data_IF_661956436844
#
_entry.id   IF_661956436844
#
_cell.length_a   1.000
_cell.length_b   1.000
_cell.length_c   1.000
_cell.angle_alpha   90.00
_cell.angle_beta   90.00
_cell.angle_gamma   90.00
#
_symmetry.space_group_name_H-M   'P 1'
#
loop_
_entity.id
_entity.type
_entity.pdbx_description
1 polymer ?
#
# COMPACT_ATOMS: atom_id res chain seq x y z
N UNK A 1 30.19 -21.34 -5.10
CA UNK A 1 28.62 -20.62 -4.91
C UNK A 1 28.81 -19.54 -3.56
N UNK A 2 28.19 -18.22 -3.90
CA UNK A 2 28.61 -17.43 -3.13
C UNK A 2 27.49 -17.34 -2.03
N UNK A 3 27.67 -17.62 -0.81
CA UNK A 3 27.24 -17.80 0.15
C UNK A 3 26.77 -16.58 1.00
N UNK A 4 25.50 -16.34 1.25
CA UNK A 4 25.31 -15.02 2.08
C UNK A 4 25.50 -15.56 3.86
N UNK A 5 26.16 -13.99 4.27
CA UNK A 5 27.43 -14.05 5.68
C UNK A 5 26.12 -14.52 6.76
N UNK A 6 26.54 -15.16 7.72
CA UNK A 6 25.70 -15.65 8.82
C UNK A 6 25.35 -14.72 9.47
N UNK A 7 26.30 -13.82 10.07
CA UNK A 7 25.86 -12.53 10.71
C UNK A 7 25.89 -11.25 9.73
N UNK A 8 25.08 -10.93 9.35
CA UNK A 8 24.38 -9.80 8.52
C UNK A 8 24.46 -8.63 8.71
N UNK A 9 25.09 -7.39 7.85
CA UNK A 9 25.32 -5.96 8.66
C UNK A 9 23.85 -5.68 8.29
N UNK A 10 24.13 -4.05 9.51
CA UNK A 10 23.01 -3.30 8.81
C UNK A 10 22.93 -3.00 8.02
N UNK A 11 23.71 -2.63 6.89
CA UNK A 11 24.18 -2.73 5.43
C UNK A 11 23.05 -3.44 4.73
N UNK A 12 23.27 -4.69 5.08
CA UNK A 12 22.40 -5.86 4.45
C UNK A 12 20.90 -5.73 4.88
N UNK A 13 20.98 -5.74 5.90
CA UNK A 13 19.28 -5.82 6.22
C UNK A 13 18.74 -4.79 5.62
N UNK A 14 19.33 -3.97 5.59
CA UNK A 14 18.51 -2.38 5.01
C UNK A 14 18.36 -3.17 3.56
N UNK A 15 19.43 -3.32 2.34
CA UNK A 15 19.18 -3.84 1.56
C UNK A 15 18.10 -4.76 0.91
N UNK A 16 18.05 -5.54 1.90
CA UNK A 16 17.05 -7.03 2.36
C UNK A 16 15.56 -6.25 2.12
N UNK A 17 15.42 -5.56 3.45
CA UNK A 17 14.31 -5.31 3.65
C UNK A 17 13.82 -4.00 2.20
N UNK A 18 14.75 -3.12 1.86
CA UNK A 18 13.91 -2.63 0.14
C UNK A 18 13.81 -2.93 -0.59
N UNK A 19 14.68 -4.32 -1.06
CA UNK A 19 14.39 -4.78 -1.73
C UNK A 19 12.71 -5.42 -1.42
N UNK A 20 12.60 -6.37 -0.82
CA UNK A 20 11.41 -6.62 -0.05
C UNK A 20 10.12 -5.84 -0.04
N UNK A 21 10.48 -4.29 0.55
CA UNK A 21 9.56 -3.22 0.51
C UNK A 21 8.85 -3.15 -0.67
N UNK A 22 10.37 -2.87 -2.09
CA UNK A 22 9.78 -2.68 -3.63
C UNK A 22 9.06 -3.57 -4.24
N UNK A 23 9.24 -4.56 -4.07
CA UNK A 23 8.87 -5.84 -4.67
C UNK A 23 6.82 -5.90 -4.82
N UNK A 24 6.70 -5.93 -5.90
CA UNK A 24 5.24 -6.34 -6.08
C UNK A 24 4.95 -7.58 -6.41
N UNK A 25 3.88 -8.33 -5.93
CA UNK A 25 3.29 -9.82 -5.73
C UNK A 25 2.84 -9.56 -7.18
N UNK A 26 2.54 -8.71 -8.16
CA UNK A 26 2.11 -9.05 -9.78
C UNK A 26 3.13 -9.15 -10.50
N UNK A 27 4.36 -8.69 -10.36
CA UNK A 27 5.61 -8.67 -11.53
C UNK A 27 5.93 -9.98 -11.94
N UNK A 28 5.91 -11.19 -11.34
CA UNK A 28 5.74 -12.60 -11.56
C UNK A 28 4.74 -12.80 -12.86
N UNK A 29 3.60 -12.44 -12.91
CA UNK A 29 2.76 -12.83 -13.31
C UNK A 29 2.11 -11.91 -14.18
N UNK A 30 3.09 -10.75 -14.40
CA UNK A 30 2.92 -9.45 -15.29
C UNK A 30 4.37 -10.24 -16.49
N UNK A 31 5.32 -10.72 -16.06
CA UNK A 31 6.62 -11.39 -16.79
C UNK A 31 5.81 -12.49 -17.72
N UNK A 32 5.28 -13.45 -16.98
CA UNK A 32 4.24 -14.33 -17.76
C UNK A 32 3.62 -13.94 -18.62
N UNK A 33 2.69 -12.85 -18.76
CA UNK A 33 1.96 -12.57 -20.11
C UNK A 33 2.95 -11.69 -21.17
N UNK A 34 3.63 -11.43 -20.84
CA UNK A 34 4.79 -10.75 -21.33
C UNK A 34 5.63 -11.82 -22.66
N UNK A 35 5.89 -13.05 -21.51
CA UNK A 35 6.51 -14.29 -22.27
C UNK A 35 5.68 -14.90 -22.99
N UNK A 36 4.18 -14.95 -22.67
CA UNK A 36 3.03 -15.97 -23.36
C UNK A 36 2.67 -14.80 -24.93
N UNK A 37 3.09 -13.75 -24.79
CA UNK A 37 2.44 -12.90 -25.90
C UNK A 37 0.98 -12.29 -25.90
N UNK A 38 0.40 -13.07 -25.00
CA UNK A 38 -1.11 -12.47 -24.67
C UNK A 38 -1.69 -12.30 -23.33
N UNK A 39 -2.53 -11.04 -23.73
CA UNK A 39 -3.06 -10.61 -22.38
C UNK A 39 -4.00 -11.54 -21.60
N UNK A 40 -3.39 -12.36 -20.96
CA UNK A 40 -4.18 -13.08 -19.64
C UNK A 40 -5.25 -12.05 -18.92
N UNK A 41 -6.60 -11.84 -19.36
CA UNK A 41 -7.71 -10.98 -18.80
C UNK A 41 -7.83 -11.98 -17.65
N UNK A 42 -7.39 -11.41 -16.16
CA UNK A 42 -7.23 -11.84 -14.69
C UNK A 42 -8.82 -11.48 -14.16
N UNK A 43 -9.50 -12.21 -13.29
CA UNK A 43 -10.81 -11.51 -12.85
C UNK A 43 -10.27 -10.33 -11.97
N UNK A 44 -11.02 -9.16 -11.74
CA UNK A 44 -10.75 -8.73 -10.67
C UNK A 44 -9.81 -8.97 -9.31
N UNK A 45 -10.30 -9.82 -8.68
CA UNK A 45 -9.96 -10.47 -7.77
C UNK A 45 -9.19 -11.44 -7.50
N UNK A 46 -8.41 -11.72 -8.90
CA UNK A 46 -7.39 -12.50 -9.24
C UNK A 46 -5.85 -11.08 -9.40
N UNK A 47 -6.41 -9.98 -9.96
CA UNK A 47 -5.66 -8.96 -10.04
C UNK A 47 -5.03 -8.54 -8.80
N UNK A 48 -6.15 -8.49 -7.92
CA UNK A 48 -6.07 -7.76 -6.38
C UNK A 48 -4.96 -8.41 -5.25
N UNK A 49 -5.35 -9.90 -5.35
CA UNK A 49 -4.81 -10.72 -5.04
C UNK A 49 -2.59 -10.91 -5.25
N UNK A 50 -2.85 -11.07 -6.59
CA UNK A 50 -1.38 -10.98 -6.76
C UNK A 50 -0.77 -9.42 -6.82
N UNK A 51 -1.64 -8.81 -6.17
CA UNK A 51 -1.04 -6.86 -6.15
C UNK A 51 -0.51 -7.10 -4.85
N UNK A 52 -0.91 -7.73 -4.02
CA UNK A 52 -0.53 -8.40 -2.07
C UNK A 52 0.82 -8.89 -2.31
N UNK A 53 2.18 -8.09 -1.98
CA UNK A 53 3.04 -8.42 -1.55
C UNK A 53 3.50 -10.07 -0.28
N UNK A 54 2.28 -9.76 0.94
CA UNK A 54 2.17 -10.54 1.85
C UNK A 54 1.32 -12.03 0.94
N UNK A 55 0.31 -11.96 -0.34
CA UNK A 55 -0.30 -12.75 -0.88
C UNK A 55 0.54 -13.22 -1.63
N UNK A 56 1.81 -13.15 -2.53
CA UNK A 56 2.48 -13.53 -3.16
C UNK A 56 3.45 -14.31 -2.27
N UNK A 57 3.79 -13.97 -1.34
CA UNK A 57 4.85 -14.44 0.08
C UNK A 57 4.07 -16.22 0.36
N UNK A 58 2.95 -15.54 0.68
CA UNK A 58 1.71 -16.51 1.59
C UNK A 58 1.80 -17.77 0.02
N UNK A 59 1.75 -17.82 -1.25
CA UNK A 59 1.75 -18.17 -2.15
C UNK A 59 3.25 -19.07 -2.31
N UNK A 60 4.32 -18.74 -1.94
CA UNK A 60 5.19 -19.47 -1.79
C UNK A 60 5.46 -20.15 -0.45
N UNK A 61 4.79 -19.85 0.51
CA UNK A 61 4.93 -20.97 1.34
C UNK A 61 4.07 -21.54 1.80
N UNK A 62 2.81 -21.39 1.07
CA UNK A 62 1.49 -22.63 1.17
C UNK A 62 1.70 -23.78 0.55
N UNK A 63 1.20 -24.78 0.76
CA UNK A 63 0.76 -25.60 -0.20
C UNK A 63 0.20 -25.66 -1.55
N UNK A 64 0.47 -26.32 -2.47
CA UNK A 64 -0.03 -25.88 -3.56
C UNK A 64 -2.24 -26.63 -3.44
N UNK A 65 -1.57 -27.97 -3.20
CA UNK A 65 -2.86 -28.93 -3.24
C UNK A 65 -3.15 -29.41 -1.51
N UNK A 66 -4.33 -30.00 -1.30
CA UNK A 66 -4.26 -30.61 0.25
C UNK A 66 -3.51 -31.76 0.32
N UNK A 67 -3.23 -32.52 -0.90
CA UNK A 67 -2.66 -34.03 -0.67
C UNK A 67 -0.81 -33.52 -0.81
N UNK A 68 -0.51 -32.16 -0.69
CA UNK A 68 0.54 -31.61 -0.71
C UNK A 68 1.04 -31.87 0.87
N UNK A 69 0.43 -31.80 2.09
CA UNK A 69 0.39 -31.34 3.43
C UNK A 69 0.22 -32.72 4.12
N UNK A 70 1.09 -32.97 5.38
CA UNK A 70 1.16 -33.92 5.85
C UNK A 70 -0.84 -34.28 6.62
N UNK A 71 -0.96 -33.16 6.60
CA UNK A 71 -2.31 -33.60 7.71
C UNK A 71 -3.52 -33.75 6.17
N UNK A 72 -3.52 -33.20 4.76
CA UNK A 72 -3.94 -33.38 4.02
C UNK A 72 -3.72 -35.31 3.42
N UNK A 73 -3.23 -35.64 3.39
CA UNK A 73 -2.71 -36.59 3.09
C UNK A 73 -3.33 -37.75 4.40
N UNK A 74 -3.19 -37.24 5.59
CA UNK A 74 -4.18 -38.29 6.97
C UNK A 74 -5.58 -38.53 6.70
N UNK A 75 -6.25 -37.10 5.83
CA UNK A 75 -7.47 -36.62 5.91
C UNK A 75 -7.93 -37.64 4.53
N UNK A 76 -7.04 -37.92 3.87
CA UNK A 76 -7.42 -38.11 2.48
C UNK A 76 -7.37 -40.16 2.49
N UNK A 77 -6.16 -40.10 3.64
CA UNK A 77 -6.26 -42.00 3.91
C UNK A 77 -7.13 -42.20 4.64
N UNK A 78 -8.41 -41.64 5.11
CA UNK A 78 -9.36 -41.99 6.33
C UNK A 78 -10.37 -41.98 5.17
N UNK A 79 -10.45 -41.61 3.94
CA UNK A 79 -11.16 -41.17 2.62
C UNK A 79 -11.80 -42.36 2.24
N UNK A 80 -13.17 -42.46 1.47
CA UNK A 80 -12.93 -43.88 0.77
C UNK A 80 -12.35 -43.45 -0.53
N UNK A 81 -12.14 -44.65 -1.75
CA UNK A 81 -11.25 -44.29 -2.46
C UNK A 81 -11.58 -43.00 -3.72
N UNK A 82 -13.14 -43.47 -3.83
CA UNK A 82 -13.71 -42.13 -4.46
C UNK A 82 -13.63 -40.88 -4.30
N UNK A 83 -13.59 -40.57 -3.19
CA UNK A 83 -13.39 -39.31 -2.31
C UNK A 83 -12.23 -38.56 -2.31
N UNK A 84 -10.66 -39.66 -2.26
CA UNK A 84 -9.40 -39.49 -1.76
C UNK A 84 -8.57 -38.38 -3.29
N UNK A 85 -8.87 -38.79 -3.90
CA UNK A 85 -7.98 -37.98 -5.36
C UNK A 85 -8.83 -36.94 -4.77
N UNK A 86 -10.16 -36.33 -5.24
CA UNK A 86 -10.73 -35.31 -5.19
C UNK A 86 -10.21 -34.05 -4.19
N UNK A 87 -10.21 -34.99 -2.69
CA UNK A 87 -9.58 -34.00 -1.93
C UNK A 87 -8.52 -33.61 -1.75
N UNK A 88 -7.43 -34.49 -2.17
CA UNK A 88 -6.21 -34.40 -2.31
C UNK A 88 -5.69 -32.84 -3.42
N UNK A 89 -6.52 -33.29 -4.64
CA UNK A 89 -7.25 -31.97 -5.37
C UNK A 89 -7.09 -30.72 -5.28
N UNK A 90 -7.63 -30.51 -4.31
CA UNK A 90 -8.30 -29.20 -3.73
C UNK A 90 -7.31 -27.99 -3.63
N UNK A 91 -7.09 -27.33 -4.43
CA UNK A 91 -5.93 -26.20 -4.58
C UNK A 91 -6.17 -25.54 -2.88
N UNK A 92 -5.09 -25.28 -2.83
CA UNK A 92 -4.49 -24.51 -1.38
C UNK A 92 -4.14 -22.90 -1.55
N UNK A 93 -3.85 -22.92 -3.11
CA UNK A 93 -3.27 -21.56 -3.72
C UNK A 93 -1.90 -21.16 -3.40
N UNK A 94 -1.00 -22.10 -2.83
CA UNK A 94 0.04 -22.24 -2.93
C UNK A 94 0.82 -22.13 -4.20
N UNK A 95 2.24 -22.09 -4.88
CA UNK A 95 2.87 -22.72 -5.67
C UNK A 95 3.25 -23.92 -5.74
N UNK A 96 3.61 -25.08 -6.81
CA UNK A 96 3.43 -26.33 -6.76
C UNK A 96 5.19 -26.00 -6.52
N UNK A 97 5.81 -27.26 -6.41
CA UNK A 97 7.44 -27.22 -6.66
C UNK A 97 8.32 -26.83 -7.99
N UNK A 98 7.21 -27.27 -8.76
CA UNK A 98 7.63 -26.47 -10.46
C UNK A 98 7.81 -25.33 -10.56
N UNK A 99 6.20 -24.88 -10.56
CA UNK A 99 6.13 -23.26 -10.29
C UNK A 99 7.10 -22.61 -9.47
N UNK A 100 7.57 -23.16 -8.42
CA UNK A 100 8.62 -22.40 -7.75
C UNK A 100 9.99 -22.36 -8.15
N UNK A 101 10.47 -23.47 -8.80
CA UNK A 101 11.43 -23.84 -9.74
C UNK A 101 11.44 -23.07 -11.08
N UNK A 102 10.09 -22.88 -11.66
CA UNK A 102 9.93 -22.11 -12.86
C UNK A 102 9.70 -20.46 -12.60
N UNK A 103 9.53 -20.15 -11.41
CA UNK A 103 9.91 -18.72 -10.52
C UNK A 103 10.98 -18.21 -10.62
N UNK A 104 11.71 -19.32 -9.85
CA UNK A 104 13.43 -18.79 -9.54
C UNK A 104 14.06 -19.19 -10.90
N UNK A 105 13.84 -19.87 -12.10
CA UNK A 105 14.56 -19.50 -12.63
C UNK A 105 13.61 -18.30 -14.19
N UNK A 106 12.91 -18.38 -13.77
CA UNK A 106 12.97 -16.88 -14.52
C UNK A 106 13.01 -15.79 -13.57
N UNK A 107 13.21 -15.33 -12.18
CA UNK A 107 14.33 -14.26 -11.59
C UNK A 107 15.45 -14.31 -11.92
N UNK A 108 16.05 -15.57 -12.13
CA UNK A 108 17.46 -15.63 -12.49
C UNK A 108 17.69 -15.31 -13.86
N UNK A 109 16.74 -15.14 -15.04
CA UNK A 109 16.77 -14.82 -16.65
C UNK A 109 16.29 -13.76 -16.58
N UNK A 110 15.55 -13.11 -15.75
CA UNK A 110 14.89 -11.74 -16.07
C UNK A 110 15.11 -10.97 -15.00
N UNK A 111 16.19 -9.75 -14.96
CA UNK A 111 16.98 -9.13 -13.84
C UNK A 111 15.72 -7.97 -13.68
N UNK A 112 14.85 -7.64 -13.95
CA UNK A 112 13.67 -6.81 -13.86
C UNK A 112 12.74 -7.12 -13.16
N UNK A 113 11.94 -8.89 -13.46
CA UNK A 113 11.23 -9.52 -12.59
C UNK A 113 12.46 -10.05 -10.89
N UNK A 114 13.57 -10.14 -11.07
CA UNK A 114 14.19 -10.31 -10.22
C UNK A 114 13.88 -9.18 -9.53
N UNK A 115 14.33 -7.92 -9.34
CA UNK A 115 14.14 -6.36 -8.59
C UNK A 115 12.59 -6.34 -8.07
N UNK A 116 11.43 -6.75 -9.10
CA UNK A 116 10.30 -6.53 -8.84
C UNK A 116 9.57 -7.54 -8.58
N UNK A 117 10.25 -8.64 -7.82
CA UNK A 117 9.53 -9.45 -7.11
C UNK A 117 10.15 -9.95 -5.45
N UNK A 118 10.32 -10.86 -4.82
CA UNK A 118 10.64 -11.35 -3.74
C UNK A 118 10.57 -12.99 -3.83
N UNK A 119 11.40 -14.02 -3.73
CA UNK A 119 11.58 -15.23 -3.35
C UNK A 119 11.91 -15.41 -2.39
N UNK A 120 11.18 -16.08 -1.05
CA UNK A 120 11.21 -16.03 -0.01
C UNK A 120 12.59 -16.76 0.35
N UNK A 121 13.31 -16.46 1.21
CA UNK A 121 14.68 -17.32 1.74
C UNK A 121 15.67 -17.44 0.26
N UNK A 122 15.30 -16.01 -0.33
CA UNK A 122 16.40 -15.50 -1.75
C UNK A 122 16.63 -13.91 -1.51
N UNK A 123 17.84 -13.81 -1.51
CA UNK A 123 18.14 -11.56 -1.10
C UNK A 123 19.76 -11.33 -2.02
N UNK A 124 19.13 -11.02 -2.16
CA UNK A 124 20.61 -9.90 -3.59
C UNK A 124 21.38 -9.35 -2.46
N UNK A 125 22.64 -10.03 -2.88
CA UNK A 125 24.26 -9.52 -2.71
C UNK A 125 24.70 -9.26 -4.35
N UNK A 126 25.96 -8.37 -4.03
CA UNK A 126 26.77 -7.70 -4.95
C UNK A 126 26.88 -8.76 -5.81
N UNK A 127 26.72 -10.16 -5.78
CA UNK A 127 26.84 -11.10 -6.88
C UNK A 127 25.93 -11.50 -7.22
N UNK A 128 24.35 -11.31 -6.85
CA UNK A 128 23.25 -12.18 -7.14
C UNK A 128 22.68 -12.18 -6.30
N UNK A 129 21.58 -13.37 -6.91
CA UNK A 129 20.42 -13.85 -5.72
C UNK A 129 20.86 -14.78 -4.97
N UNK A 130 21.58 -15.14 -3.68
CA UNK A 130 21.83 -15.83 -2.97
C UNK A 130 20.83 -16.44 -1.62
N UNK A 131 21.06 -18.04 -1.81
CA UNK A 131 19.73 -18.38 -0.66
C UNK A 131 20.09 -18.20 0.61
N UNK A 132 18.85 -17.98 2.05
CA UNK A 132 19.50 -17.62 3.17
C UNK A 132 19.15 -18.90 3.82
N UNK A 133 20.76 -19.54 4.29
CA UNK A 133 20.69 -20.60 4.67
C UNK A 133 20.03 -20.82 6.21
N UNK A 134 20.13 -21.62 6.58
CA UNK A 134 19.44 -21.95 7.96
C UNK A 134 20.12 -21.34 9.04
N UNK A 135 19.61 -20.67 9.63
CA UNK A 135 20.30 -19.65 11.01
C UNK A 135 19.99 -18.13 10.74
N UNK A 136 19.86 -17.88 9.42
CA UNK A 136 19.98 -16.66 8.84
C UNK A 136 18.74 -15.64 9.11
N UNK A 137 18.33 -15.85 10.56
CA UNK A 137 16.87 -15.18 10.97
C UNK A 137 16.49 -13.64 11.06
N UNK A 138 18.08 -12.52 11.23
CA UNK A 138 17.75 -11.36 11.18
C UNK A 138 16.91 -11.00 9.66
N UNK A 139 18.07 -11.95 8.18
CA UNK A 139 18.13 -11.40 6.93
C UNK A 139 16.37 -11.86 7.01
N UNK A 140 15.80 -13.25 7.28
CA UNK A 140 14.66 -13.28 7.04
C UNK A 140 13.29 -12.52 7.97
N UNK A 141 14.38 -11.95 8.66
CA UNK A 141 12.98 -11.23 9.24
C UNK A 141 13.00 -9.65 8.83
N UNK A 142 13.97 -9.35 8.36
CA UNK A 142 14.18 -8.04 7.23
C UNK A 142 13.16 -8.07 6.16
N UNK A 143 13.78 -9.67 5.59
CA UNK A 143 12.74 -9.48 4.54
C UNK A 143 11.44 -9.71 4.72
N UNK A 144 10.45 -10.45 5.71
CA UNK A 144 9.40 -10.57 6.01
C UNK A 144 8.80 -9.32 6.73
N UNK A 145 10.16 -8.07 7.23
CA UNK A 145 9.14 -6.81 7.55
C UNK A 145 8.97 -5.85 6.51
N UNK A 146 9.71 -6.43 5.49
CA UNK A 146 9.83 -5.45 3.96
C UNK A 146 8.63 -6.19 3.30
N UNK A 147 8.15 -7.31 3.05
CA UNK A 147 6.79 -7.53 2.99
C UNK A 147 5.48 -7.18 3.77
N UNK A 148 5.54 -7.05 4.71
CA UNK A 148 4.76 -6.54 5.63
C UNK A 148 4.34 -4.97 5.19
N UNK A 149 5.55 -4.38 5.48
CA UNK A 149 5.71 -2.76 4.99
C UNK A 149 4.93 -2.62 3.72
N UNK A 150 5.16 -3.26 2.96
CA UNK A 150 5.23 -3.33 1.59
C UNK A 150 3.64 -3.47 1.12
N UNK A 151 2.97 -4.60 1.40
CA UNK A 151 1.45 -4.62 1.67
C UNK A 151 0.61 -3.93 2.07
N UNK A 152 1.01 -3.23 4.04
CA UNK A 152 0.32 -1.86 3.86
C UNK A 152 0.63 -0.40 3.40
N UNK A 153 2.23 -0.12 2.84
CA UNK A 153 2.19 0.69 1.82
C UNK A 153 1.18 0.20 0.68
N UNK A 154 1.61 -1.07 0.05
CA UNK A 154 0.60 -1.02 -1.53
C UNK A 154 -0.92 -1.20 -0.87
N UNK A 155 -1.54 -1.05 0.10
CA UNK A 155 -2.51 -1.28 0.81
C UNK A 155 -3.41 -2.98 0.36
N UNK A 156 -2.30 -3.90 -0.03
CA UNK A 156 -2.23 -4.91 -0.72
C UNK A 156 -3.88 -5.98 -0.13
N UNK A 157 -3.45 -6.52 0.94
CA UNK A 157 -4.59 -6.94 1.35
C UNK A 157 -5.48 -6.33 1.83
N UNK A 158 -5.37 -5.43 2.37
CA UNK A 158 -6.61 -4.17 2.32
C UNK A 158 -7.79 -4.07 1.33
N UNK A 159 -7.15 -4.07 0.00
CA UNK A 159 -7.65 -3.73 -0.65
C UNK A 159 -8.63 -4.74 -1.28
N UNK A 160 -8.06 -6.08 -1.37
CA UNK A 160 -9.06 -7.21 -1.01
C UNK A 160 -10.19 -6.95 0.00
N UNK A 161 -9.71 -7.04 0.85
CA UNK A 161 -10.91 -6.68 2.37
C UNK A 161 -11.35 -5.87 2.13
N UNK A 162 -11.77 -4.32 1.73
CA UNK A 162 -12.66 -3.57 1.15
C UNK A 162 -13.00 -3.64 0.03
N UNK A 163 -12.47 -4.11 -1.18
CA UNK A 163 -13.23 -4.56 -2.36
C UNK A 163 -14.45 -5.75 -2.25
N UNK A 164 -14.34 -6.27 -0.88
CA UNK A 164 -15.20 -6.99 -0.83
C UNK A 164 -16.14 -6.51 0.10
N UNK A 165 -15.95 -5.32 0.98
CA UNK A 165 -16.72 -4.71 1.39
C UNK A 165 -16.41 -3.28 1.72
N UNK A 166 -16.61 -2.64 0.29
CA UNK A 166 -16.70 -0.80 0.02
C UNK A 166 -15.84 0.34 0.12
N UNK A 167 -16.35 1.36 0.55
CA UNK A 167 -16.12 2.28 -0.05
C UNK A 167 -14.75 3.47 -0.38
N UNK A 168 -13.91 2.80 0.40
CA UNK A 168 -12.87 3.52 0.18
C UNK A 168 -11.39 3.53 -0.64
N UNK A 169 -11.86 2.18 -1.64
CA UNK A 169 -11.65 2.08 -3.40
C UNK A 169 -11.53 3.72 -3.61
N UNK A 170 -13.05 4.14 -3.47
CA UNK A 170 -12.77 5.98 -4.44
C UNK A 170 -11.84 6.39 -3.92
N UNK A 171 -11.37 6.88 -3.13
CA UNK A 171 -10.64 7.42 -2.31
C UNK A 171 -9.13 7.19 -3.13
N UNK A 172 -8.72 6.39 -3.22
CA UNK A 172 -7.99 5.70 -4.12
C UNK A 172 -7.90 5.53 -5.39
N UNK A 173 -8.96 5.61 -6.12
CA UNK A 173 -9.34 5.62 -7.33
C UNK A 173 -9.27 7.05 -8.03
N UNK A 174 -9.65 8.19 -7.21
CA UNK A 174 -9.20 9.19 -7.44
C UNK A 174 -7.67 9.75 -7.07
N UNK A 175 -6.96 9.08 -6.45
CA UNK A 175 -5.76 9.88 -5.92
C UNK A 175 -4.64 9.01 -7.26
N UNK A 176 -5.54 7.98 -7.46
CA UNK A 176 -4.05 7.20 -8.76
C UNK A 176 -4.59 8.07 -10.12
N UNK A 177 -6.11 8.20 -10.14
CA UNK A 177 -6.35 9.13 -11.32
C UNK A 177 -6.12 10.57 -11.60
N UNK A 178 -5.55 11.03 -9.73
CA UNK A 178 -5.21 12.18 -10.06
C UNK A 178 -3.19 12.41 -10.30
N UNK A 179 -2.78 11.53 -10.07
CA UNK A 179 -1.08 11.22 -10.20
C UNK A 179 -1.48 10.83 -11.82
N UNK A 180 -1.88 10.22 -12.27
CA UNK A 180 -1.94 9.57 -13.79
C UNK A 180 -2.03 10.89 -14.50
N UNK A 181 -3.54 11.52 -14.11
CA UNK A 181 -3.66 12.95 -14.80
C UNK A 181 -2.68 14.20 -14.80
N UNK A 182 -1.75 14.25 -13.45
CA UNK A 182 -0.79 14.78 -13.52
C UNK A 182 0.25 14.93 -14.38
N UNK A 183 0.34 13.46 -14.41
CA UNK A 183 1.42 12.81 -15.29
C UNK A 183 1.09 13.13 -16.43
N UNK A 184 0.05 12.74 -16.77
CA UNK A 184 -0.76 13.52 -18.32
C UNK A 184 -0.73 14.82 -19.14
N UNK A 185 -1.13 15.69 -18.28
CA UNK A 185 -1.02 16.99 -18.65
C UNK A 185 0.70 17.72 -18.60
N UNK A 186 1.48 17.09 -17.67
CA UNK A 186 2.75 17.01 -17.51
C UNK A 186 3.61 16.89 -18.96
N UNK A 187 2.86 15.53 -19.41
CA UNK A 187 3.17 15.04 -20.59
C UNK A 187 2.90 16.22 -21.98
N UNK A 188 2.05 16.85 -22.01
CA UNK A 188 1.48 17.84 -22.69
C UNK A 188 1.92 18.87 -22.32
N UNK A 189 2.67 19.63 -21.64
CA UNK A 189 2.82 20.84 -21.19
C UNK A 189 4.52 21.30 -20.88
N UNK A 190 5.34 20.47 -20.99
CA UNK A 190 6.96 20.96 -20.98
C UNK A 190 7.34 21.20 -22.58
N UNK A 191 7.48 22.70 -22.66
CA UNK A 191 7.91 23.29 -24.21
C UNK A 191 9.07 23.08 -23.81
N UNK A 192 10.08 22.29 -23.67
CA UNK A 192 11.45 22.59 -23.95
C UNK A 192 12.08 21.26 -23.91
N UNK A 193 12.79 20.94 -24.81
CA UNK A 193 14.16 19.94 -25.49
C UNK A 193 14.25 18.73 -24.73
N UNK A 194 12.69 18.21 -24.22
CA UNK A 194 12.60 16.58 -23.81
C UNK A 194 11.26 16.29 -24.80
N UNK A 195 11.97 15.77 -26.11
CA UNK A 195 11.31 14.74 -26.60
C UNK A 195 10.76 13.98 -26.11
N UNK A 196 9.73 13.93 -25.61
CA UNK A 196 8.82 12.78 -24.75
C UNK A 196 7.94 12.44 -25.54
N UNK A 197 7.64 12.37 -27.15
CA UNK A 197 7.49 11.72 -27.90
C UNK A 197 7.61 10.25 -28.04
N UNK A 198 8.94 9.98 -28.12
CA UNK A 198 9.79 8.82 -27.47
C UNK A 198 9.09 8.13 -26.51
N UNK A 199 8.80 8.73 -25.23
CA UNK A 199 8.23 7.76 -24.42
C UNK A 199 6.35 7.90 -24.63
N UNK A 200 6.52 7.33 -25.92
CA UNK A 200 5.05 6.47 -26.28
C UNK A 200 4.76 4.93 -25.35
N UNK A 201 5.29 4.78 -24.22
CA UNK A 201 4.95 4.20 -23.49
C UNK A 201 3.81 4.39 -22.05
N UNK A 202 3.02 3.70 -21.69
CA UNK A 202 2.20 3.90 -20.77
C UNK A 202 3.12 3.47 -18.98
N UNK A 203 4.34 3.79 -19.13
CA UNK A 203 5.26 3.48 -18.08
C UNK A 203 4.99 4.52 -16.81
N UNK A 204 4.93 3.85 -16.02
CA UNK A 204 4.68 5.35 -14.55
C UNK A 204 5.86 5.96 -14.00
N UNK A 205 6.23 6.90 -13.73
CA UNK A 205 6.70 7.80 -13.48
C UNK A 205 7.94 7.30 -11.79
N UNK A 206 6.73 6.66 -11.19
CA UNK A 206 7.87 5.81 -10.29
C UNK A 206 7.41 4.57 -10.58
N UNK A 207 7.82 3.24 -10.95
CA UNK A 207 7.87 1.91 -11.50
C UNK A 207 7.62 0.87 -10.29
N UNK A 208 8.05 1.48 -9.68
CA UNK A 208 7.89 0.75 -7.91
C UNK A 208 6.55 0.75 -7.29
N UNK A 209 5.62 -0.02 -7.60
CA UNK A 209 4.01 -0.26 -7.36
C UNK A 209 4.31 0.65 -5.81
N UNK A 210 5.20 -0.11 -4.94
CA UNK A 210 5.08 0.06 -3.42
C UNK A 210 5.90 1.42 -2.99
N UNK A 211 6.71 1.75 -3.85
CA UNK A 211 7.00 3.03 -3.55
C UNK A 211 6.24 4.49 -4.30
N UNK A 212 5.39 4.17 -4.94
CA UNK A 212 4.58 4.81 -5.54
C UNK A 212 3.21 5.36 -4.26
N UNK A 213 2.74 3.86 -3.45
CA UNK A 213 1.81 3.87 -2.98
C UNK A 213 2.89 4.62 -1.01
N UNK A 214 3.81 4.13 -0.85
CA UNK A 214 4.30 4.69 -0.25
C UNK A 214 4.58 6.42 -0.22
N UNK A 215 4.55 7.34 -1.36
CA UNK A 215 4.89 8.48 -1.54
C UNK A 215 3.16 9.22 -1.36
N UNK A 216 1.95 7.87 -1.76
CA UNK A 216 0.85 7.90 -1.21
C UNK A 216 0.30 7.85 0.02
N UNK A 217 1.50 7.68 1.10
CA UNK A 217 1.07 7.03 2.62
C UNK A 217 0.49 8.43 3.57
N UNK A 218 1.07 9.41 3.03
CA UNK A 218 0.49 10.51 3.93
C UNK A 218 -0.74 10.79 3.59
N UNK A 219 -0.69 10.83 2.48
CA UNK A 219 -2.50 11.02 2.44
C UNK A 219 -3.25 9.85 2.83
N UNK A 220 -3.35 9.10 2.63
CA UNK A 220 -3.85 7.61 2.86
C UNK A 220 -3.39 7.43 5.14
N UNK A 221 -2.60 8.04 5.28
CA UNK A 221 -2.50 8.28 6.70
C UNK A 221 -3.86 9.33 7.12
N UNK A 222 -3.64 10.59 6.40
CA UNK A 222 -4.62 11.59 6.61
C UNK A 222 -6.16 10.92 6.65
N UNK A 223 -6.34 10.19 5.47
CA UNK A 223 -7.85 9.64 5.21
C UNK A 223 -8.16 8.98 6.23
N UNK A 224 -7.57 7.92 6.71
CA UNK A 224 -7.40 6.93 7.83
C UNK A 224 -7.74 7.28 8.89
N UNK A 225 -6.93 8.23 9.47
CA UNK A 225 -7.15 9.21 10.98
C UNK A 225 -8.34 10.02 10.44
N UNK A 226 -8.51 10.79 9.83
CA UNK A 226 -10.05 12.02 9.20
C UNK A 226 -11.02 10.47 9.83
N UNK A 227 -10.80 9.14 9.00
CA UNK A 227 -12.17 8.27 9.51
C UNK A 227 -11.68 7.81 10.82
N UNK A 228 -11.00 7.87 11.88
CA UNK A 228 -11.35 6.93 12.72
C UNK A 228 -10.10 5.23 12.65
N UNK A 229 -9.84 5.36 11.38
CA UNK A 229 -9.43 4.23 10.69
C UNK A 229 -8.33 3.48 11.75
N UNK A 230 -7.10 4.98 12.58
CA UNK A 230 -6.23 4.72 13.05
C UNK A 230 -6.18 4.73 14.68
N UNK A 231 -7.24 5.86 14.99
CA UNK A 231 -7.49 5.76 16.19
C UNK A 231 -8.92 6.16 16.56
N UNK A 232 -9.24 5.71 17.82
CA UNK A 232 -10.43 6.01 18.30
C UNK A 232 -10.88 7.63 18.23
N UNK A 233 -12.26 7.89 17.48
CA UNK A 233 -12.61 9.35 17.41
C UNK A 233 -12.99 9.28 18.95
N UNK A 234 -12.94 10.84 19.48
CA UNK A 234 -13.73 11.56 20.64
C UNK A 234 -14.94 11.47 20.50
N UNK A 235 -16.10 11.11 21.41
CA UNK A 235 -17.42 10.64 21.33
C UNK A 235 -17.64 9.23 20.90
N UNK A 236 -16.52 8.15 20.85
CA UNK A 236 -16.93 7.18 20.39
C UNK A 236 -16.27 5.66 21.28
N UNK A 237 -16.46 4.42 21.20
CA UNK A 237 -16.29 3.39 21.68
C UNK A 237 -14.55 3.25 20.97
N UNK A 238 -13.87 2.25 21.98
CA UNK A 238 -13.24 1.47 21.08
C UNK A 238 -13.76 0.63 20.74
N UNK A 239 -13.17 -0.41 19.56
CA UNK A 239 -14.24 -1.93 18.67
C UNK A 239 -14.02 -2.89 19.61
N UNK A 240 -12.67 -2.91 20.37
CA UNK A 240 -12.84 -3.85 21.00
C UNK A 240 -12.49 -3.43 22.44
N UNK A 241 -13.66 -2.59 23.46
CA UNK A 241 -13.95 -1.88 24.75
C UNK A 241 -13.49 -2.72 25.68
N UNK A 242 -12.59 -2.64 26.48
CA UNK A 242 -12.89 -3.11 28.18
C UNK A 242 -13.91 -3.28 28.89
N UNK A 243 -14.03 -3.60 29.59
CA UNK A 243 -15.26 -3.79 30.46
C UNK A 243 -15.37 -2.71 31.31
N UNK A 244 -14.41 -2.23 31.81
CA UNK A 244 -14.31 -1.21 32.52
C UNK A 244 -14.08 0.39 32.23
N UNK A 245 -14.11 0.63 30.83
CA UNK A 245 -13.69 1.87 30.22
C UNK A 245 -13.88 1.77 28.80
N UNK A 246 -15.00 1.83 28.02
CA UNK A 246 -15.37 1.37 26.95
C UNK A 246 -14.92 1.97 25.84
N UNK A 247 -14.27 3.60 26.04
CA UNK A 247 -13.27 4.69 25.61
C UNK A 247 -12.22 3.58 25.45
N UNK A 248 -11.34 2.88 26.33
CA UNK A 248 -10.24 2.12 26.13
C UNK A 248 -10.40 0.59 25.23
N UNK A 249 -9.47 -0.01 24.87
CA UNK A 249 -9.34 -1.28 24.32
C UNK A 249 -8.46 -2.43 25.13
N UNK A 250 -9.17 -3.52 25.23
CA UNK A 250 -8.71 -4.55 26.03
C UNK A 250 -6.90 -5.34 25.29
N UNK A 251 -7.32 -4.98 23.85
CA UNK A 251 -6.45 -5.40 22.81
C UNK A 251 -6.00 -4.92 22.15
N UNK A 252 -5.01 -3.66 21.73
CA UNK A 252 -4.40 -2.57 20.95
C UNK A 252 -4.21 -2.71 19.62
N UNK A 253 -3.47 -4.43 19.51
CA UNK A 253 -3.42 -4.87 18.59
C UNK A 253 -4.32 -5.55 17.69
N UNK A 254 -5.84 -5.73 18.34
CA UNK A 254 -6.80 -6.61 18.16
C UNK A 254 -7.23 -5.12 17.33
N UNK A 255 -7.73 -4.30 18.36
CA UNK A 255 -8.23 -3.01 17.96
C UNK A 255 -7.73 -2.06 16.63
N UNK A 256 -6.28 -2.16 16.19
CA UNK A 256 -5.84 -1.56 15.09
C UNK A 256 -6.11 -2.43 14.04
N UNK A 257 -5.80 -3.81 13.94
CA UNK A 257 -6.02 -4.73 13.22
C UNK A 257 -8.21 -4.59 12.74
N UNK A 258 -8.54 -4.31 13.62
CA UNK A 258 -10.38 -4.13 13.36
C UNK A 258 -10.06 -3.02 12.95
N UNK A 259 -9.88 -1.94 13.33
CA UNK A 259 -10.04 -0.92 12.15
C UNK A 259 -9.33 -0.62 11.18
N UNK A 260 -8.63 -1.12 11.23
CA UNK A 260 -7.30 -0.76 9.97
C UNK A 260 -7.48 -1.68 8.79
N UNK A 261 -7.86 -3.31 8.82
CA UNK A 261 -8.14 -3.92 8.21
C UNK A 261 -9.78 -3.93 8.02
N UNK A 262 -10.54 -4.13 9.18
CA UNK A 262 -11.99 -3.88 8.93
C UNK A 262 -12.78 -2.45 9.19
N UNK A 263 -11.77 -1.58 8.55
CA UNK A 263 -12.38 -0.32 8.69
C UNK A 263 -13.36 -0.17 9.75
N UNK A 264 -13.88 -0.97 11.10
CA UNK A 264 -14.59 -0.70 12.32
C UNK A 264 -14.19 0.70 12.84
N UNK A 265 -15.52 1.47 13.18
CA UNK A 265 -15.35 2.30 13.74
C UNK A 265 -16.15 1.68 15.29
N UNK A 266 -15.83 2.31 16.07
CA UNK A 266 -16.65 1.56 17.54
C UNK A 266 -17.98 2.61 17.63
N UNK A 267 -18.82 2.20 18.45
CA UNK A 267 -20.12 2.86 18.49
C UNK A 267 -20.06 4.30 19.21
N UNK A 268 -21.18 4.67 18.70
CA UNK A 268 -20.86 6.66 19.75
C UNK A 268 -20.79 5.53 21.03
N UNK A 269 -20.43 6.41 22.25
CA UNK A 269 -20.50 6.53 23.20
C UNK A 269 -22.11 6.80 23.80
N UNK A 270 -22.91 6.03 24.91
CA UNK A 270 -23.94 6.99 25.91
C UNK A 270 -23.78 8.22 26.32
N UNK A 271 -24.65 9.34 25.65
CA UNK A 271 -24.46 10.68 26.24
C UNK A 271 -24.12 11.24 27.33
N UNK A 272 -24.00 10.19 28.52
CA UNK A 272 -23.34 10.34 29.68
C UNK A 272 -22.23 10.47 29.83
N UNK A 273 -21.35 9.50 28.84
CA UNK A 273 -19.86 9.82 28.80
C UNK A 273 -19.32 10.27 27.61
N UNK A 274 -20.20 10.63 26.82
CA UNK A 274 -19.97 10.97 25.04
C UNK A 274 -19.83 12.96 25.55
N UNK A 275 -20.66 13.20 26.32
CA UNK A 275 -20.43 14.68 27.24
C UNK A 275 -19.10 14.75 27.91
N UNK A 276 -18.69 13.61 28.75
CA UNK A 276 -17.03 13.77 29.30
C UNK A 276 -15.99 14.19 27.89
N UNK A 277 -16.27 13.50 27.10
CA UNK A 277 -15.34 13.72 25.58
C UNK A 277 -15.57 14.93 25.18
N UNK A 278 -16.63 15.17 24.80
CA UNK A 278 -17.67 16.02 24.30
C UNK A 278 -18.42 16.96 25.07
N UNK A 279 -18.32 17.89 25.90
CA UNK A 279 -19.21 18.31 26.55
C UNK A 279 -19.59 19.80 25.64
N UNK A 280 -18.94 20.37 24.75
CA UNK A 280 -19.70 21.00 23.67
C UNK A 280 -20.53 20.66 22.48
N UNK A 281 -21.01 19.30 22.94
CA UNK A 281 -21.99 18.90 22.25
C UNK A 281 -23.28 18.88 22.94
N UNK A 282 -24.84 19.70 22.34
CA UNK A 282 -25.71 19.78 23.18
C UNK A 282 -26.40 17.96 23.27
N UNK A 283 -27.53 17.58 23.91
CA UNK A 283 -28.37 16.48 24.17
C UNK A 283 -28.85 16.24 22.73
N UNK A 284 -29.42 17.53 22.36
CA UNK A 284 -30.25 17.39 21.20
C UNK A 284 -29.58 17.08 19.94
N UNK A 285 -28.20 17.79 19.94
CA UNK A 285 -27.31 17.45 18.77
C UNK A 285 -27.17 16.12 18.54
N UNK A 286 -26.66 15.80 19.57
CA UNK A 286 -26.07 14.46 20.28
C UNK A 286 -27.44 13.15 19.36
N UNK A 287 -29.09 13.31 20.18
CA UNK A 287 -29.86 12.69 19.41
C UNK A 287 -30.30 12.68 17.99
N UNK A 288 -29.81 14.05 17.38
CA UNK A 288 -29.87 14.52 15.99
C UNK A 288 -29.03 13.61 15.27
N UNK A 289 -27.78 13.44 15.75
CA UNK A 289 -26.93 12.04 15.16
C UNK A 289 -27.26 11.30 15.54
N UNK A 290 -27.43 11.06 16.20
CA UNK A 290 -27.91 9.04 16.83
C UNK A 290 -29.04 8.94 15.69
N UNK A 291 -29.79 9.90 15.74
CA UNK A 291 -31.23 9.46 14.24
C UNK A 291 -30.18 9.37 13.28
N UNK A 292 -29.65 10.79 12.89
CA UNK A 292 -29.11 10.67 11.28
C UNK A 292 -28.31 9.33 11.01
N UNK A 293 -27.56 8.76 11.95
CA UNK A 293 -26.80 7.41 11.92
C UNK A 293 -27.72 6.33 11.69
N UNK A 294 -28.81 6.18 12.56
CA UNK A 294 -29.77 4.74 12.49
C UNK A 294 -30.95 4.93 11.38
N UNK A 295 -31.45 6.24 10.98
CA UNK A 295 -32.14 6.81 9.86
C UNK A 295 -32.10 6.95 8.36
N UNK A 296 -32.81 6.19 8.14
CA UNK A 296 -32.52 5.99 6.39
C UNK A 296 -31.69 5.31 5.60
N UNK A 297 -32.42 4.71 5.02
CA UNK A 297 -32.17 3.67 4.06
C UNK A 297 -30.63 3.86 2.86
N UNK A 298 -30.61 5.30 2.78
CA UNK A 298 -29.54 5.52 1.34
C UNK A 298 -27.72 5.31 2.13
N UNK A 299 -27.46 4.87 1.35
CA UNK A 299 -25.82 4.16 0.76
C UNK A 299 -25.12 5.36 1.24
N UNK A 300 -25.37 6.43 1.06
CA UNK A 300 -24.78 8.28 1.47
C UNK A 300 -25.66 9.09 1.77
N UNK A 301 -25.18 9.68 2.61
CA UNK A 301 -26.01 10.76 3.79
C UNK A 301 -24.98 11.28 3.68
N UNK A 302 -25.01 12.71 4.02
CA UNK A 302 -24.17 13.83 4.18
C UNK A 302 -25.20 14.79 5.56
N UNK A 303 -24.28 15.22 6.73
CA UNK A 303 -25.03 16.02 7.87
C UNK A 303 -24.15 17.39 7.80
N UNK A 304 -24.51 18.63 7.89
CA UNK A 304 -23.90 19.61 8.42
C UNK A 304 -23.92 19.93 9.73
N UNK A 305 -24.42 18.89 10.45
CA UNK A 305 -24.35 18.77 12.15
C UNK A 305 -23.70 17.89 13.13
N UNK A 306 -22.94 17.39 12.19
CA UNK A 306 -22.33 16.41 12.61
C UNK A 306 -21.19 16.76 14.30
N UNK A 307 -21.32 15.92 15.09
CA UNK A 307 -20.38 15.83 16.08
C UNK A 307 -18.68 16.42 15.78
N UNK A 308 -18.45 16.38 14.80
CA UNK A 308 -17.24 16.61 14.11
C UNK A 308 -17.13 17.93 13.07
N UNK A 309 -18.51 18.41 12.70
CA UNK A 309 -18.84 19.61 11.93
C UNK A 309 -19.24 18.50 10.91
N UNK A 310 -19.47 19.42 9.64
CA UNK A 310 -20.12 19.20 8.42
C UNK A 310 -19.49 17.36 8.09
N UNK A 311 -20.00 16.05 7.88
CA UNK A 311 -19.71 14.90 7.91
C UNK A 311 -20.34 14.78 6.63
N UNK A 312 -19.72 13.49 5.75
CA UNK A 312 -20.48 12.54 5.08
C UNK A 312 -20.52 11.01 5.48
N UNK A 313 -21.17 10.88 5.64
CA UNK A 313 -21.70 9.19 5.93
C UNK A 313 -21.94 8.32 4.67
N UNK A 314 -21.06 7.21 4.32
CA UNK A 314 -21.35 6.54 2.94
C UNK A 314 -20.77 5.01 3.83
N UNK A 315 -22.47 3.90 3.34
CA UNK A 315 -22.73 2.83 4.13
C UNK A 315 -21.89 2.40 5.09
N UNK A 316 -22.79 3.15 5.65
CA UNK A 316 -22.73 3.29 8.07
C UNK A 316 -21.44 4.22 8.06
N UNK A 317 -20.46 5.07 7.48
CA UNK A 317 -19.51 5.01 7.97
C UNK A 317 -19.40 6.78 7.74
N UNK A 318 -19.37 7.51 8.88
CA UNK A 318 -19.13 9.05 8.60
C UNK A 318 -17.58 9.27 8.38
N UNK A 319 -17.36 10.63 7.82
CA UNK A 319 -15.91 10.73 7.39
C UNK A 319 -16.60 12.47 6.97
N UNK A 320 -15.47 13.12 8.25
CA UNK A 320 -15.83 14.34 8.42
C UNK A 320 -14.89 15.29 7.69
N UNK A 321 -16.07 16.31 6.69
CA UNK A 321 -15.06 17.30 5.68
C UNK A 321 -14.22 17.76 6.13
N UNK A 322 -14.16 18.24 7.36
CA UNK A 322 -12.75 19.43 7.95
C UNK A 322 -11.51 18.26 8.49
N UNK A 323 -11.89 16.96 9.00
CA UNK A 323 -10.29 16.29 9.81
C UNK A 323 -10.45 14.84 8.48
N UNK A 324 -11.30 14.92 7.46
CA UNK A 324 -11.27 13.87 6.77
C UNK A 324 -10.73 14.08 5.46
N UNK A 325 -12.23 14.34 5.21
CA UNK A 325 -11.92 15.11 3.39
C UNK A 325 -11.30 15.94 2.83
N UNK A 326 -10.80 17.39 3.70
CA UNK A 326 -10.05 18.27 3.32
C UNK A 326 -8.66 17.27 3.26
N UNK A 327 -8.56 16.90 4.50
CA UNK A 327 -6.89 16.70 4.72
C UNK A 327 -6.53 15.55 3.12
N UNK A 328 -7.87 14.87 2.82
CA UNK A 328 -7.37 14.18 1.81
C UNK A 328 -7.55 14.94 0.54
N UNK A 329 -8.37 15.63 0.26
CA UNK A 329 -8.17 16.46 -0.78
C UNK A 329 -6.55 17.19 -1.06
N UNK A 330 -6.17 17.88 0.18
CA UNK A 330 -5.19 18.67 0.24
C UNK A 330 -3.88 17.76 -0.03
N UNK A 331 -4.12 16.71 0.39
CA UNK A 331 -2.50 15.29 0.32
C UNK A 331 -2.93 14.93 -1.32
N UNK A 332 -3.81 14.84 -2.09
CA UNK A 332 -3.75 14.58 -3.45
C UNK A 332 -3.41 15.36 -4.22
N UNK A 333 -3.52 17.16 -3.36
CA UNK A 333 -3.22 18.34 -4.42
C UNK A 333 -1.30 18.49 -3.93
N UNK A 334 -1.06 17.88 -2.74
CA UNK A 334 0.52 18.03 -2.20
C UNK A 334 0.93 16.92 -2.95
N UNK A 335 0.47 15.77 -2.97
CA UNK A 335 1.25 14.58 -3.76
C UNK A 335 1.21 14.85 -5.43
N UNK A 336 0.64 15.75 -6.49
CA UNK A 336 0.22 16.08 -7.71
C UNK A 336 1.65 17.19 -7.52
N UNK A 337 1.78 18.67 -6.71
CA UNK A 337 3.15 18.70 -6.61
C UNK A 337 4.32 18.59 -6.51
N UNK A 338 4.04 17.51 -5.29
CA UNK A 338 4.84 16.83 -5.16
C UNK A 338 5.81 16.23 -6.25
N UNK A 339 4.88 15.31 -7.25
CA UNK A 339 5.20 14.40 -7.93
C UNK A 339 5.45 15.66 -9.25
N UNK A 340 5.32 17.20 -9.47
CA UNK A 340 5.69 18.01 -10.68
C UNK A 340 6.88 18.11 -10.08
N UNK A 341 7.02 19.22 -8.56
CA UNK A 341 8.80 19.32 -8.04
C UNK A 341 9.61 17.85 -7.90
N UNK A 342 9.45 17.03 -8.13
CA UNK A 342 10.36 15.47 -8.11
C UNK A 342 10.59 15.76 -9.71
N UNK A 343 9.80 15.42 -10.18
CA UNK A 343 10.27 15.70 -12.07
C UNK A 343 11.07 16.53 -12.38
N UNK A 344 10.78 17.68 -12.13
CA UNK A 344 11.72 19.06 -12.17
C UNK A 344 13.06 18.62 -11.60
N UNK A 345 13.00 18.16 -10.11
CA UNK A 345 14.49 17.89 -9.89
C UNK A 345 15.38 16.76 -10.26
N UNK A 346 14.91 15.80 -10.90
CA UNK A 346 15.26 14.91 -11.92
C UNK A 346 15.93 15.20 -12.83
N UNK A 347 14.35 16.24 -13.75
CA UNK A 347 15.41 16.72 -15.33
C UNK A 347 16.36 17.72 -15.07
N UNK A 348 16.75 18.38 -13.83
CA UNK A 348 17.57 19.49 -13.81
C UNK A 348 18.78 18.67 -13.54
N UNK A 349 19.43 17.73 -13.69
CA UNK A 349 20.00 16.95 -13.27
C UNK A 349 20.28 15.65 -14.62
N UNK A 350 19.45 15.78 -15.88
CA UNK A 350 19.63 15.20 -16.78
C UNK A 350 19.56 13.32 -16.35
N UNK A 351 18.48 13.23 -15.43
CA UNK A 351 18.75 11.50 -14.35
C UNK A 351 17.59 10.79 -15.54
N UNK A 352 16.94 11.42 -16.42
CA UNK A 352 15.88 10.65 -17.24
C UNK A 352 16.46 10.24 -18.09
N UNK A 353 17.57 11.02 -18.98
CA UNK A 353 18.27 11.07 -20.38
C UNK A 353 19.34 10.25 -19.74
N UNK A 354 19.93 10.16 -18.82
CA UNK A 354 20.70 9.34 -18.36
C UNK A 354 20.52 7.75 -18.06
N UNK A 355 19.15 7.68 -17.74
CA UNK A 355 18.21 6.56 -17.28
C UNK A 355 17.88 5.68 -18.49
N UNK A 356 17.52 6.08 -19.70
CA UNK A 356 17.43 6.07 -21.71
C UNK A 356 18.41 5.77 -21.44
N UNK A 357 19.62 6.49 -21.30
CA UNK A 357 21.37 5.69 -21.96
C UNK A 357 21.29 4.72 -21.48
N UNK A 358 21.41 4.06 -20.26
CA UNK A 358 21.54 3.34 -19.11
C UNK A 358 20.58 2.08 -20.08
N UNK A 359 19.52 2.39 -19.74
CA UNK A 359 18.55 1.13 -20.31
C UNK A 359 18.61 0.57 -21.38
N UNK A 360 19.16 1.25 -22.19
CA UNK A 360 19.45 0.98 -23.88
C UNK A 360 20.72 0.33 -24.01
N UNK A 361 21.91 0.81 -23.35
CA UNK A 361 22.96 -0.38 -22.71
C UNK A 361 22.65 -1.28 -21.95
N UNK A 362 21.91 -1.74 -21.33
CA UNK A 362 21.30 -2.98 -20.74
C UNK A 362 20.24 -3.33 -22.21
N UNK A 363 19.89 -3.11 -22.72
CA UNK A 363 19.41 -3.78 -24.46
C UNK A 363 20.35 -4.34 -24.99
N UNK A 364 20.89 -3.15 -25.36
CA UNK A 364 22.26 -3.70 -26.29
C UNK A 364 23.16 -5.13 -25.73
N UNK A 365 22.88 -4.67 -24.53
CA UNK A 365 24.25 -5.31 -23.58
C UNK A 365 23.47 -7.16 -23.69
N UNK A 366 22.15 -6.96 -23.09
CA UNK A 366 21.31 -8.68 -23.32
C UNK A 366 21.60 -8.76 -24.57
N UNK A 367 21.47 -8.57 -25.67
CA UNK A 367 21.69 -8.64 -27.00
C UNK A 367 23.05 -8.99 -27.79
N UNK A 368 23.62 -8.64 -27.25
CA UNK A 368 25.87 -8.47 -27.28
C UNK A 368 25.50 -10.12 -26.34
N UNK A 369 25.31 -10.40 -25.34
CA UNK A 369 25.58 -11.21 -24.30
C UNK A 369 25.28 -12.57 -25.30
N UNK A 370 23.99 -12.60 -25.89
CA UNK A 370 23.43 -13.50 -26.20
C UNK A 370 23.77 -14.12 -27.30
N UNK A 371 25.05 -12.76 -28.65
CA UNK A 371 26.18 -13.48 -29.24
C UNK A 371 27.07 -13.47 -29.12
N UNK A 372 27.29 -13.89 -27.72
CA UNK A 372 28.65 -14.08 -27.07
C UNK A 372 29.57 -12.53 -27.31
N UNK A 373 29.39 -11.35 -27.71
CA UNK A 373 29.89 -10.21 -27.26
C UNK A 373 30.79 -9.58 -26.35
N UNK A 374 30.08 -9.96 -25.36
CA UNK A 374 30.48 -9.49 -23.87
C UNK A 374 30.12 -10.63 -22.84
N UNK A 375 30.63 -10.19 -21.88
CA UNK A 375 30.64 -11.30 -20.74
C UNK A 375 29.15 -10.92 -19.63
N UNK A 376 29.27 -11.75 -18.88
CA UNK A 376 27.93 -11.66 -17.80
C UNK A 376 27.79 -10.58 -16.81
N UNK A 377 29.19 -10.73 -16.62
CA UNK A 377 30.17 -9.46 -15.83
C UNK A 377 29.78 -7.93 -16.39
N UNK A 378 30.23 -7.90 -17.55
CA UNK A 378 29.59 -6.72 -18.11
C UNK A 378 28.28 -6.30 -18.28
N UNK A 379 27.43 -7.15 -18.32
CA UNK A 379 26.22 -6.85 -18.59
C UNK A 379 25.40 -6.58 -17.16
N UNK A 380 26.17 -7.62 -15.90
CA UNK A 380 25.38 -6.94 -14.97
C UNK A 380 25.91 -5.59 -14.15
N UNK A 381 27.38 -5.34 -14.86
CA UNK A 381 27.35 -3.72 -14.49
C UNK A 381 26.73 -2.93 -14.62
N UNK A 382 26.25 -3.41 -16.24
CA UNK A 382 25.47 -2.29 -17.23
C UNK A 382 23.73 -2.36 -16.20
N UNK A 383 23.61 -3.39 -16.20
CA UNK A 383 22.45 -3.34 -15.26
C UNK A 383 22.68 -2.60 -13.40
N UNK A 384 23.85 -2.62 -13.27
CA UNK A 384 24.03 -2.04 -11.97
C UNK A 384 24.06 -0.55 -11.73
N UNK A 385 24.59 -0.03 -12.67
CA UNK A 385 24.88 1.17 -13.13
C UNK A 385 23.50 1.71 -13.59
N UNK A 386 22.06 0.72 -14.42
CA UNK A 386 20.98 1.78 -14.22
C UNK A 386 20.42 1.48 -13.21
N UNK A 387 19.96 0.53 -12.51
CA UNK A 387 19.48 0.36 -11.20
C UNK A 387 20.03 1.46 -9.91
N UNK A 388 20.74 1.86 -10.02
CA UNK A 388 21.42 2.86 -9.04
C UNK A 388 20.65 4.43 -9.88
N UNK A 389 21.40 4.39 -10.91
CA UNK A 389 19.85 5.98 -11.46
C UNK A 389 18.66 5.58 -11.65
N UNK A 390 18.01 4.46 -11.74
CA UNK A 390 16.23 4.64 -11.86
C UNK A 390 16.63 4.96 -10.01
N UNK A 391 16.85 3.95 -8.75
CA UNK A 391 16.90 4.41 -7.24
C UNK A 391 16.70 5.42 -7.09
N UNK A 392 17.76 6.51 -7.79
CA UNK A 392 17.89 7.81 -7.47
C UNK A 392 16.77 8.97 -7.98
N UNK A 393 16.73 8.54 -9.47
CA UNK A 393 15.58 9.37 -9.95
C UNK A 393 14.38 8.85 -8.96
N UNK A 394 14.06 7.55 -8.46
CA UNK A 394 12.38 6.86 -8.21
C UNK A 394 12.84 7.85 -6.78
N UNK A 395 13.89 7.52 -5.75
CA UNK A 395 13.68 8.48 -4.85
C UNK A 395 13.52 9.75 -4.61
N UNK A 396 14.55 10.97 -5.45
CA UNK A 396 14.39 12.07 -5.36
C UNK A 396 12.56 12.46 -5.76
N UNK A 397 11.94 12.11 -6.48
CA UNK A 397 10.70 11.95 -6.46
C UNK A 397 9.88 11.78 -5.71
N UNK A 398 10.10 10.58 -4.92
CA UNK A 398 9.58 9.82 -3.72
C UNK A 398 9.62 10.90 -3.12
N UNK A 399 10.76 11.66 -2.14
CA UNK A 399 11.04 12.42 -1.34
C UNK A 399 10.01 13.61 -1.29
N UNK A 400 9.89 14.12 -2.68
CA UNK A 400 9.19 15.22 -2.69
C UNK A 400 7.89 15.06 -2.94
N UNK A 401 7.45 13.93 -2.64
CA UNK A 401 6.05 13.75 -2.69
C UNK A 401 6.10 13.50 -1.32
N UNK A 402 6.32 13.24 -0.80
CA UNK A 402 6.33 12.88 0.90
C UNK A 402 6.56 14.29 1.53
N UNK A 403 7.32 15.13 0.93
CA UNK A 403 7.34 16.21 1.70
C UNK A 403 6.49 16.95 1.46
N UNK A 404 5.93 17.27 0.13
CA UNK A 404 4.50 18.09 -0.52
C UNK A 404 3.46 17.96 0.09
N UNK A 405 2.80 16.15 0.07
CA UNK A 405 2.08 15.57 0.50
C UNK A 405 1.95 15.63 2.49
N UNK A 406 3.22 15.91 2.88
CA UNK A 406 2.91 16.22 4.53
C UNK A 406 2.59 17.11 4.74
N UNK A 407 3.61 18.24 3.97
CA UNK A 407 3.09 20.02 4.25
C UNK A 407 1.61 20.20 4.14
N UNK A 408 1.34 19.69 2.70
CA UNK A 408 -0.30 20.32 2.21
C UNK A 408 -1.18 19.59 3.23
N UNK A 409 -1.38 18.20 3.99
CA UNK A 409 -1.97 17.75 4.77
C UNK A 409 -1.73 17.84 6.33
N UNK A 410 -0.73 18.29 6.55
CA UNK A 410 -1.07 19.05 7.78
C UNK A 410 -1.58 20.57 8.12
N UNK A 411 -1.11 21.16 7.04
CA UNK A 411 -1.37 22.53 6.96
C UNK A 411 -3.16 22.49 7.04
N UNK A 412 -3.61 21.36 5.88
CA UNK A 412 -5.28 21.53 6.09
C UNK A 412 -5.87 20.67 7.17
N UNK A 413 -4.78 19.73 7.78
CA UNK A 413 -5.27 19.04 9.05
C UNK A 413 -5.86 20.54 10.64
N UNK A 414 -4.15 21.09 10.28
CA UNK A 414 -4.43 22.47 11.05
C UNK A 414 -5.45 23.54 11.16
N UNK A 415 -5.24 23.64 9.54
CA UNK A 415 -6.83 24.80 8.99
C UNK A 415 -8.41 24.56 9.57
N UNK A 416 -8.35 22.88 9.11
CA UNK A 416 -9.38 22.27 9.43
C UNK A 416 -9.97 22.39 11.29
N UNK A 417 -9.23 22.28 11.74
CA UNK A 417 -9.55 22.66 13.42
C UNK A 417 -9.68 23.77 13.46
N UNK A 418 -9.11 24.74 13.24
CA UNK A 418 -9.45 26.55 12.89
C UNK A 418 -10.86 26.23 12.76
N UNK A 419 -11.12 26.10 11.49
CA UNK A 419 -12.24 26.05 11.13
C UNK A 419 -13.58 25.81 12.03
N UNK A 420 -13.27 24.48 11.97
CA UNK A 420 -14.26 23.84 13.31
C UNK A 420 -14.39 24.74 14.66
N UNK A 421 -13.32 25.01 15.06
CA UNK A 421 -13.16 25.82 16.48
C UNK A 421 -14.05 27.09 15.96
N UNK A 422 -13.20 28.10 15.38
CA UNK A 422 -14.11 29.11 14.84
C UNK A 422 -15.90 28.95 14.72
N UNK A 423 -16.01 28.26 13.71
CA UNK A 423 -17.75 27.75 13.79
C UNK A 423 -18.45 27.48 14.82
N UNK A 424 -17.96 27.10 15.95
CA UNK A 424 -18.26 26.67 17.16
C UNK A 424 -18.47 27.96 17.85
N UNK A 425 -17.49 28.70 17.53
CA UNK A 425 -17.56 29.91 18.10
C UNK A 425 -18.68 30.58 17.93
N UNK A 426 -19.09 31.20 16.75
CA UNK A 426 -19.85 31.33 16.17
C UNK A 426 -20.74 30.87 16.15
N UNK A 427 -21.34 29.52 16.88
CA UNK A 427 -22.41 29.32 17.36
C UNK A 427 -23.04 29.10 18.84
N UNK A 428 -21.84 30.34 19.46
CA UNK A 428 -22.93 30.36 20.71
C UNK A 428 -22.45 29.76 21.78
N UNK A 429 -21.68 28.18 21.20
CA UNK A 429 -21.53 27.16 22.32
C UNK A 429 -19.98 26.70 22.85
N UNK A 430 -19.99 28.52 22.93
CA UNK A 430 -18.00 28.22 23.66
C UNK A 430 -18.13 27.03 25.06
N UNK A 431 -17.26 26.74 25.51
CA UNK A 431 -17.53 25.96 26.36
C UNK A 431 -17.57 26.08 27.97
N UNK A 432 -19.13 25.74 27.92
CA UNK A 432 -19.33 26.34 29.00
C UNK A 432 -18.72 25.95 30.39
N UNK A 433 -18.06 26.99 30.97
CA UNK A 433 -17.39 26.94 32.18
C UNK A 433 -17.77 26.35 33.10
N UNK A 434 -16.97 25.91 34.61
CA UNK A 434 -17.78 24.87 35.77
C UNK A 434 -18.12 25.64 36.80
N UNK A 435 -18.07 27.51 36.22
CA UNK A 435 -19.48 28.13 37.22
C UNK A 435 -20.83 27.96 36.75
N UNK A 436 -21.69 27.54 35.29
CA UNK A 436 -22.63 27.42 34.83
C UNK A 436 -23.84 26.17 35.74
N UNK A 437 -22.89 24.98 37.09
CA UNK A 437 -23.90 24.36 37.30
C UNK A 437 -24.60 24.37 38.92
#
# INVERSE_FOLDING_TARGET
MAVFPSEPTSGDLRRIFEQAFKASGKSYEDFLQRVAGTPIERSPVAQMYASSPIGSAAKQILPNRVGDTQIGRLIASVLPERLRKPVENVGLGGMSAKEKADFSAARARDVDLQLDSVELGRVPTESGEVALGPGNYRAKGAQAAGIVAADLASDGMRNIWWFLNAPQAVAQVAMFQGINQAAEKQKRAMPVGLDQGKFKGQEPLIRSRNLRMAAAAPAWIAASMGVGNFMRQPGYKAVLPSEDDPTQTSNPAGELASRYFLGRSGSLLPYDEFRKERPDVSRQEYNAYKNYLFTGKSPIKATMEGPQGPEVTFMGKSIPLATGILPMAAAVVGARRGVKRGMTKVAARDGYDVEMQLRDKVKVGRESLAKGDISQDELDQKIKDYRQILGENENIVAKSIIANTSGATAGAALSGYVLESLRRALKGNAPVTEEDF
#
